data_IF_934245776321
#
_entry.id   IF_934245776321
#
_cell.length_a   1.000
_cell.length_b   1.000
_cell.length_c   1.000
_cell.angle_alpha   90.00
_cell.angle_beta   90.00
_cell.angle_gamma   90.00
#
_symmetry.space_group_name_H-M   'P 1'
#
loop_
_entity.id
_entity.type
_entity.pdbx_description
1 polymer ?
#
# COMPACT_ATOMS: atom_id res chain seq x y z
N UNK A 1 -12.75 -10.42 24.71
CA UNK A 1 -12.63 -8.97 24.00
C UNK A 1 -11.07 -8.38 24.56
N UNK A 2 -9.76 -8.59 23.68
CA UNK A 2 -8.47 -8.21 24.18
C UNK A 2 -8.76 -6.86 23.66
N UNK A 3 -8.52 -5.73 24.58
CA UNK A 3 -8.87 -4.43 24.79
C UNK A 3 -7.47 -3.88 23.92
N UNK A 4 -8.04 -3.67 22.04
CA UNK A 4 -7.62 -3.29 21.35
C UNK A 4 -6.50 -1.44 21.55
N UNK A 5 -7.25 -0.85 22.54
CA UNK A 5 -6.29 0.34 23.42
C UNK A 5 -5.04 0.10 23.57
N UNK A 6 -5.15 -1.08 24.52
CA UNK A 6 -3.45 -1.98 25.17
C UNK A 6 -2.39 -1.68 23.52
N UNK A 7 -3.43 -2.47 22.66
CA UNK A 7 -2.33 -2.48 21.59
C UNK A 7 -1.94 -1.81 20.59
N UNK A 8 -2.93 -0.38 20.44
CA UNK A 8 -2.35 0.73 20.19
C UNK A 8 -1.90 1.91 20.84
N UNK A 9 -2.01 1.89 22.60
CA UNK A 9 -0.79 2.15 22.64
C UNK A 9 0.72 1.57 22.73
N UNK A 10 1.21 0.49 22.76
CA UNK A 10 2.41 -0.18 22.67
C UNK A 10 2.48 0.22 21.05
N UNK A 11 2.02 0.12 19.96
CA UNK A 11 2.30 0.66 18.44
C UNK A 11 2.39 2.08 18.51
N UNK A 12 1.62 2.73 19.72
CA UNK A 12 1.59 4.62 19.15
C UNK A 12 2.84 4.48 20.11
N UNK A 13 3.68 4.23 21.13
CA UNK A 13 4.85 4.53 22.61
C UNK A 13 5.98 3.85 21.56
N UNK A 14 6.34 3.15 20.77
CA UNK A 14 7.12 2.92 19.89
C UNK A 14 7.32 4.46 19.34
N UNK A 15 8.31 5.46 19.36
CA UNK A 15 8.44 5.93 18.51
C UNK A 15 8.58 5.67 16.92
N UNK A 16 8.83 4.71 17.05
CA UNK A 16 8.79 4.39 15.26
C UNK A 16 8.73 2.41 15.33
N UNK A 17 7.96 2.22 14.53
CA UNK A 17 8.13 0.16 14.34
C UNK A 17 9.61 0.26 13.68
N UNK A 18 10.18 -0.71 13.82
CA UNK A 18 11.71 -1.36 13.15
C UNK A 18 10.38 -1.53 11.60
N UNK A 19 11.77 -0.85 10.52
CA UNK A 19 11.06 -0.61 9.42
C UNK A 19 12.77 -1.81 9.12
N UNK A 20 12.46 -2.62 7.93
CA UNK A 20 13.18 -3.27 7.35
C UNK A 20 14.49 -2.52 7.19
N UNK A 21 15.71 -2.52 7.99
CA UNK A 21 17.34 -1.40 7.47
C UNK A 21 17.52 -1.10 5.97
N UNK A 22 17.03 -2.46 4.78
CA UNK A 22 17.71 -2.37 3.23
C UNK A 22 16.61 -1.21 2.65
N UNK A 23 15.31 -1.34 3.21
CA UNK A 23 14.47 -0.78 2.56
C UNK A 23 14.32 0.73 3.13
N UNK A 24 14.31 0.83 4.55
CA UNK A 24 14.81 1.95 4.78
C UNK A 24 15.74 2.95 4.37
N UNK A 25 16.76 2.27 4.31
CA UNK A 25 18.25 2.57 3.88
C UNK A 25 18.35 3.39 2.32
N UNK A 26 17.38 2.89 1.11
CA UNK A 26 16.98 2.95 0.01
C UNK A 26 16.02 4.23 0.18
N UNK A 27 14.63 3.87 1.13
CA UNK A 27 13.55 4.94 0.39
C UNK A 27 13.68 6.48 1.44
N UNK A 28 14.54 6.24 2.37
CA UNK A 28 15.08 7.55 3.46
C UNK A 28 15.88 8.51 2.44
N UNK A 29 16.50 8.09 1.56
CA UNK A 29 17.33 8.63 0.48
C UNK A 29 16.73 10.25 -0.75
N UNK A 30 15.67 9.35 -0.83
CA UNK A 30 14.63 9.84 -1.96
C UNK A 30 14.08 10.94 -1.46
N UNK A 31 14.14 12.09 -2.07
CA UNK A 31 13.25 13.62 -2.21
C UNK A 31 12.36 13.78 -2.71
N UNK A 32 12.01 14.75 -3.02
CA UNK A 32 10.57 15.08 -3.99
C UNK A 32 9.60 15.92 -3.67
N UNK A 33 8.69 16.28 -4.52
CA UNK A 33 7.29 16.96 -5.00
C UNK A 33 6.67 16.17 -4.37
N UNK A 34 5.80 14.24 -4.79
CA UNK A 34 5.38 13.86 -4.12
C UNK A 34 5.42 12.28 -4.15
N UNK A 35 5.83 11.36 -2.77
CA UNK A 35 4.95 10.55 -2.01
C UNK A 35 3.72 9.56 -2.37
N UNK A 36 3.38 8.71 -3.04
CA UNK A 36 2.30 8.14 -3.02
C UNK A 36 1.90 6.90 -2.22
N UNK A 37 1.57 6.24 -0.88
CA UNK A 37 1.95 5.27 -0.17
C UNK A 37 0.36 4.77 -0.33
N UNK A 38 0.54 3.48 -1.06
CA UNK A 38 -0.89 2.61 -1.90
C UNK A 38 -0.54 1.50 -0.65
N UNK A 39 -1.89 1.48 0.28
CA UNK A 39 -1.54 0.14 1.88
C UNK A 39 -1.24 1.29 2.65
N UNK A 40 -1.55 2.68 2.89
CA UNK A 40 -0.35 3.01 4.32
C UNK A 40 -0.91 2.77 5.60
N UNK A 41 -2.26 1.70 5.97
CA UNK A 41 -2.27 0.89 6.89
C UNK A 41 -2.24 1.91 8.27
N UNK A 42 -1.32 2.03 9.01
CA UNK A 42 -1.05 2.75 10.28
C UNK A 42 -0.40 4.59 10.08
N UNK A 43 0.21 4.11 8.85
CA UNK A 43 1.28 5.38 8.24
C UNK A 43 2.54 5.22 8.15
N UNK A 44 3.38 4.34 8.71
CA UNK A 44 5.02 4.30 9.17
C UNK A 44 5.33 4.69 7.93
N UNK A 45 5.16 4.14 6.56
CA UNK A 45 6.06 5.11 5.69
C UNK A 45 5.88 6.38 5.49
N UNK A 46 4.26 6.80 5.35
CA UNK A 46 3.89 8.16 5.13
C UNK A 46 4.08 9.04 5.95
N UNK A 47 4.11 8.99 7.70
CA UNK A 47 4.97 9.51 8.66
C UNK A 47 5.91 9.71 8.45
N UNK A 48 7.15 8.82 8.48
CA UNK A 48 8.49 8.84 8.51
C UNK A 48 9.05 9.74 7.24
N UNK A 49 8.63 9.47 6.12
CA UNK A 49 9.03 10.05 4.59
C UNK A 49 8.15 10.91 4.53
N UNK A 50 7.31 11.75 5.23
CA UNK A 50 6.66 12.84 4.59
C UNK A 50 7.51 14.29 5.23
N UNK A 51 8.66 14.32 5.68
CA UNK A 51 9.66 15.49 5.52
C UNK A 51 10.24 15.21 4.66
N UNK A 52 10.68 14.31 3.87
CA UNK A 52 11.45 14.01 2.31
C UNK A 52 10.65 15.10 0.96
N UNK A 53 9.41 15.03 1.42
CA UNK A 53 8.19 14.89 0.26
C UNK A 53 7.54 16.49 0.92
N UNK A 54 7.29 17.04 -0.90
CA UNK A 54 6.53 18.42 -0.29
C UNK A 54 4.78 17.45 -0.26
N UNK A 55 4.39 16.66 -0.93
CA UNK A 55 3.33 16.00 -0.13
C UNK A 55 3.33 14.47 0.01
N UNK A 56 2.37 13.95 0.49
CA UNK A 56 2.19 12.25 0.43
C UNK A 56 0.73 12.23 0.63
N UNK A 57 0.66 11.62 -0.59
CA UNK A 57 -0.64 10.76 -0.66
C UNK A 57 -0.86 9.31 0.13
N UNK A 58 -1.32 9.28 1.42
CA UNK A 58 -2.10 7.93 1.73
C UNK A 58 -2.86 7.41 1.67
N UNK A 59 -2.84 5.84 0.85
CA UNK A 59 -4.24 5.37 0.36
C UNK A 59 -4.26 3.84 1.15
N UNK A 60 -6.27 4.49 1.92
CA UNK A 60 -6.17 3.40 2.80
C UNK A 60 -7.38 3.23 3.23
N UNK A 61 -7.80 1.87 2.74
CA UNK A 61 -9.46 1.48 2.56
C UNK A 61 -10.11 1.02 3.73
N UNK A 62 -9.01 0.48 4.42
CA UNK A 62 -9.47 0.22 5.97
C UNK A 62 -10.33 0.88 6.89
N UNK A 63 -11.32 1.04 7.49
CA UNK A 63 -12.25 1.76 8.32
C UNK A 63 -11.67 2.18 9.67
N UNK A 64 -11.25 0.81 10.16
CA UNK A 64 -10.69 0.90 11.75
C UNK A 64 -9.45 1.62 11.27
N UNK A 65 -8.57 1.34 10.49
CA UNK A 65 -7.26 1.69 9.76
C UNK A 65 -7.27 3.61 10.11
N UNK A 66 -8.43 4.08 9.37
CA UNK A 66 -8.31 5.63 8.92
C UNK A 66 -8.46 6.58 10.06
N UNK A 67 -8.78 6.09 11.03
CA UNK A 67 -9.03 7.06 12.14
C UNK A 67 -7.28 6.87 13.15
N UNK A 68 -6.94 6.06 12.88
CA UNK A 68 -5.57 5.76 13.54
C UNK A 68 -4.40 6.33 13.20
N UNK A 69 -4.65 6.36 11.41
CA UNK A 69 -3.40 6.60 10.56
C UNK A 69 -3.87 8.51 10.68
N UNK A 70 -4.84 9.43 10.42
CA UNK A 70 -5.41 10.48 11.11
C UNK A 70 -4.87 10.77 12.35
N UNK A 71 -4.92 10.48 13.16
CA UNK A 71 -4.54 10.34 14.74
C UNK A 71 -3.04 10.52 14.56
N UNK A 72 -2.25 9.24 14.24
CA UNK A 72 -1.17 9.65 13.93
C UNK A 72 -0.57 10.77 13.31
N UNK A 73 -0.64 10.87 12.26
CA UNK A 73 -0.59 12.11 11.77
C UNK A 73 -0.76 13.61 12.37
N UNK A 74 -1.45 13.92 13.04
CA UNK A 74 -1.91 14.87 13.99
C UNK A 74 -1.06 15.00 14.77
N UNK A 75 -0.50 13.65 15.81
CA UNK A 75 0.45 13.62 16.60
C UNK A 75 1.64 13.46 16.09
N UNK A 76 2.11 13.67 15.08
CA UNK A 76 3.39 14.11 14.56
C UNK A 76 3.52 15.57 13.89
N UNK A 77 2.24 16.24 13.67
CA UNK A 77 2.49 17.61 13.17
C UNK A 77 2.73 17.36 12.09
N UNK A 78 2.14 16.35 10.81
CA UNK A 78 2.18 16.37 9.54
C UNK A 78 1.45 16.89 8.82
N UNK A 79 1.69 18.41 8.62
CA UNK A 79 0.45 18.87 7.80
C UNK A 79 0.64 18.61 6.20
N UNK A 80 1.66 17.77 5.24
CA UNK A 80 2.04 17.68 4.18
C UNK A 80 1.25 16.36 3.62
N UNK A 81 0.58 15.61 4.71
CA UNK A 81 -0.15 14.13 4.21
C UNK A 81 -1.51 14.14 4.30
N UNK A 82 -2.37 13.75 3.01
CA UNK A 82 -3.42 13.88 2.89
C UNK A 82 -3.92 12.52 2.81
N UNK A 83 -5.21 12.03 3.40
CA UNK A 83 -5.00 10.55 3.82
C UNK A 83 -6.64 10.21 2.58
N UNK A 84 -6.58 9.65 1.73
CA UNK A 84 -7.54 8.69 0.60
C UNK A 84 -8.41 7.80 1.51
N UNK A 85 -9.36 7.73 1.95
CA UNK A 85 -9.93 6.47 2.68
C UNK A 85 -10.84 5.75 1.51
N UNK A 86 -9.72 5.10 0.45
CA UNK A 86 -9.96 4.39 -0.44
C UNK A 86 -8.98 3.31 -1.26
N UNK A 87 -9.44 2.30 -1.50
CA UNK A 87 -8.26 1.28 -2.07
C UNK A 87 -8.13 1.97 -4.02
N UNK A 88 -6.99 1.85 -3.91
CA UNK A 88 -6.37 2.15 -5.23
C UNK A 88 -6.23 0.48 -6.19
N UNK A 89 -7.07 -0.05 -7.12
CA UNK A 89 -7.15 -0.69 -8.07
C UNK A 89 -7.27 -0.45 -9.45
N UNK A 90 -7.74 -1.65 -10.35
CA UNK A 90 -7.61 -1.67 -11.97
C UNK A 90 -9.27 -0.70 -12.47
N UNK A 91 -10.08 -0.55 -11.16
CA UNK A 91 -11.10 0.31 -11.58
C UNK A 91 -11.35 1.03 -10.80
N UNK A 92 -12.76 1.81 -10.56
CA UNK A 92 -13.76 2.80 -10.16
C UNK A 92 -14.51 1.92 -9.71
N UNK A 93 -15.03 2.14 -8.32
CA UNK A 93 -16.08 1.80 -7.98
C UNK A 93 -15.86 1.50 -6.32
N UNK A 94 -16.99 0.05 -6.18
CA UNK A 94 -16.89 -0.48 -4.67
C UNK A 94 -16.15 -1.85 -4.95
N UNK A 95 -15.51 -2.28 -3.71
CA UNK A 95 -14.98 -3.96 -3.86
C UNK A 95 -15.27 -4.17 -2.03
N UNK A 96 -15.64 -5.54 -2.20
CA UNK A 96 -15.43 -6.17 -0.81
C UNK A 96 -14.31 -6.35 -0.19
N UNK A 97 -14.06 -5.45 1.28
CA UNK A 97 -12.76 -5.21 1.88
C UNK A 97 -12.59 -6.95 3.37
N UNK A 98 -12.01 -7.72 3.20
CA UNK A 98 -12.03 -8.62 4.52
C UNK A 98 -11.52 -8.01 5.92
N UNK A 99 -11.99 -7.89 6.61
CA UNK A 99 -11.30 -7.58 8.33
C UNK A 99 -10.75 -8.70 9.05
N UNK A 100 -9.89 -9.08 9.36
CA UNK A 100 -9.44 -9.65 10.05
C UNK A 100 -9.94 -9.50 11.78
N UNK A 101 -10.42 -10.45 11.99
CA UNK A 101 -10.65 -10.30 13.76
C UNK A 101 -9.67 -10.42 14.77
N UNK A 102 -8.92 -11.65 13.64
CA UNK A 102 -7.57 -12.00 14.87
C UNK A 102 -6.32 -12.15 14.54
N UNK A 103 -6.37 -10.61 14.41
CA UNK A 103 -4.74 -9.82 14.46
C UNK A 103 -4.49 -9.20 15.29
N UNK A 104 -3.94 -9.84 16.51
CA UNK A 104 -3.15 -9.44 17.25
C UNK A 104 -2.25 -8.98 16.75
N UNK A 105 -1.59 -7.64 16.61
CA UNK A 105 -0.62 -7.20 16.24
C UNK A 105 1.06 -7.94 16.03
N UNK A 106 1.43 -8.92 15.38
CA UNK A 106 2.80 -9.66 15.46
C UNK A 106 2.93 -9.74 14.15
N UNK A 107 2.56 -8.29 13.68
CA UNK A 107 3.64 -8.06 12.48
C UNK A 107 3.49 -8.35 10.77
N UNK A 108 2.24 -9.82 10.92
CA UNK A 108 1.59 -9.95 9.66
C UNK A 108 0.17 -9.45 9.64
N UNK A 109 -0.30 -8.47 8.81
CA UNK A 109 -1.70 -8.24 8.87
C UNK A 109 -1.97 -8.78 7.56
N UNK A 110 -2.63 -9.88 7.90
CA UNK A 110 -3.27 -10.67 6.59
C UNK A 110 -4.61 -9.85 6.57
N UNK A 111 -4.63 -8.60 6.05
CA UNK A 111 -5.85 -8.11 5.58
C UNK A 111 -6.01 -7.90 4.46
N UNK A 112 -5.84 -9.15 3.71
CA UNK A 112 -6.62 -9.25 2.58
C UNK A 112 -7.64 -8.38 1.92
N UNK A 113 -7.04 -7.04 1.29
CA UNK A 113 -7.84 -6.92 0.04
C UNK A 113 -8.62 -7.76 -0.99
N UNK A 114 -9.90 -8.74 -0.80
CA UNK A 114 -9.96 -9.34 -2.27
C UNK A 114 -10.68 -7.90 -2.91
N UNK A 115 -9.95 -7.79 -3.52
CA UNK A 115 -10.86 -6.73 -5.11
C UNK A 115 -11.93 -7.76 -5.87
N UNK A 116 -12.51 -7.57 -5.18
CA UNK A 116 -13.55 -8.54 -6.28
C UNK A 116 -14.33 -7.52 -7.27
N UNK A 117 -13.44 -7.84 -8.52
CA UNK A 117 -14.61 -7.21 -9.67
C UNK A 117 -15.57 -8.00 -9.42
N UNK A 118 -17.10 -7.92 -9.75
CA UNK A 118 -18.01 -8.26 -9.68
C UNK A 118 -18.37 -8.86 -11.14
N UNK A 119 -17.03 -10.03 -11.50
CA UNK A 119 -17.45 -10.59 -12.63
C UNK A 119 -17.53 -12.55 -11.94
N UNK A 120 -18.54 -12.72 -12.69
CA UNK A 120 -19.44 -14.00 -11.93
C UNK A 120 -18.63 -15.10 -12.99
N UNK A 121 -16.67 -14.96 -13.03
CA UNK A 121 -15.81 -16.11 -13.81
C UNK A 121 -14.54 -15.56 -13.23
N UNK A 122 -14.07 -15.16 -12.68
CA UNK A 122 -12.72 -14.78 -12.73
C UNK A 122 -12.24 -14.37 -11.04
N UNK A 123 -11.73 -15.59 -10.13
CA UNK A 123 -10.93 -14.97 -9.25
C UNK A 123 -9.65 -14.83 -9.59
N UNK A 124 -9.00 -13.48 -9.28
CA UNK A 124 -7.55 -12.87 -9.48
C UNK A 124 -7.38 -12.17 -8.28
N UNK A 125 -6.51 -12.55 -7.93
CA UNK A 125 -5.66 -12.66 -6.46
C UNK A 125 -6.02 -13.10 -5.52
N UNK A 126 -5.08 -13.59 -4.28
CA UNK A 126 -4.95 -14.36 -3.00
C UNK A 126 -5.63 -14.82 -2.88
N UNK A 127 -4.72 -16.26 -2.78
CA UNK A 127 -5.26 -17.37 -1.51
C UNK A 127 -6.71 -18.24 -1.96
N UNK A 128 -7.02 -19.54 -1.79
CA UNK A 128 -8.04 -19.83 -2.07
C UNK A 128 -9.14 -19.62 -1.13
N UNK A 129 -10.57 -19.68 -1.60
CA UNK A 129 -11.43 -19.11 -1.28
C UNK A 129 -11.79 -19.53 -0.06
N UNK A 130 -11.81 -20.06 0.93
CA UNK A 130 -11.86 -21.22 1.87
C UNK A 130 -11.21 -19.85 3.11
N UNK A 131 -10.25 -19.62 3.02
CA UNK A 131 -9.48 -18.62 3.87
C UNK A 131 -10.28 -17.74 4.33
N UNK A 132 -11.67 -16.80 3.90
CA UNK A 132 -12.56 -16.33 4.06
C UNK A 132 -13.47 -16.40 5.08
N UNK A 133 -13.75 -17.73 4.93
CA UNK A 133 -14.73 -17.89 5.73
C UNK A 133 -15.31 -17.68 7.03
N UNK A 134 -15.88 -16.77 7.68
CA UNK A 134 -16.53 -16.45 8.53
C UNK A 134 -15.71 -14.72 9.39
N UNK A 135 -15.03 -14.28 7.93
CA UNK A 135 -14.31 -12.63 8.11
C UNK A 135 -15.54 -11.93 8.21
N UNK A 136 -15.50 -10.65 9.04
CA UNK A 136 -16.42 -9.41 8.84
C UNK A 136 -16.07 -8.79 7.42
N UNK A 137 -16.90 -8.22 6.65
CA UNK A 137 -16.62 -7.64 5.48
C UNK A 137 -17.55 -6.44 5.34
N UNK A 138 -16.94 -5.74 4.69
CA UNK A 138 -17.15 -4.39 4.47
C UNK A 138 -16.89 -3.56 3.24
N UNK A 139 -17.82 -3.07 2.62
CA UNK A 139 -17.62 -2.28 0.91
C UNK A 139 -17.02 -0.77 1.12
N UNK A 140 -15.32 -0.96 0.61
CA UNK A 140 -14.85 0.24 -0.14
C UNK A 140 -14.99 0.44 -0.82
N UNK A 141 -14.95 2.11 -1.00
CA UNK A 141 -14.63 2.60 -2.73
C UNK A 141 -12.98 2.16 -2.90
N UNK A 142 -13.17 1.68 -4.21
CA UNK A 142 -12.08 1.58 -4.92
C UNK A 142 -11.90 2.83 -6.05
N UNK A 143 -10.56 2.98 -6.59
CA UNK A 143 -10.34 3.69 -7.66
C UNK A 143 -8.99 3.43 -8.27
N UNK A 144 -8.77 3.99 -9.72
CA UNK A 144 -7.70 3.68 -10.56
C UNK A 144 -6.82 4.56 -9.89
N UNK A 145 -5.12 4.47 -10.06
CA UNK A 145 -4.31 5.57 -9.53
C UNK A 145 -4.43 6.44 -10.91
N UNK A 146 -4.66 6.25 -12.08
CA UNK A 146 -4.76 7.46 -12.93
C UNK A 146 -5.88 8.16 -13.14
N UNK A 147 -6.74 7.48 -12.44
CA UNK A 147 -8.06 8.67 -12.10
C UNK A 147 -8.06 9.90 -10.61
N UNK A 148 -7.13 9.11 -9.61
CA UNK A 148 -6.67 10.00 -8.49
C UNK A 148 -5.49 10.78 -8.27
N UNK A 149 -4.67 10.57 -9.50
CA UNK A 149 -3.09 11.04 -9.19
C UNK A 149 -2.68 11.53 -10.58
N UNK A 150 -2.88 12.56 -11.03
CA UNK A 150 -2.00 13.40 -11.97
C UNK A 150 -0.88 13.91 -11.87
N UNK A 151 -0.32 14.23 -11.32
CA UNK A 151 1.05 14.85 -11.28
C UNK A 151 1.72 13.72 -11.14
N UNK A 152 2.85 13.85 -11.28
CA UNK A 152 4.34 13.00 -11.21
C UNK A 152 4.73 12.75 -9.76
N UNK A 153 4.71 11.77 -9.66
CA UNK A 153 5.37 10.84 -7.78
C UNK A 153 6.73 10.47 -8.00
N UNK A 154 7.40 11.57 -6.96
CA UNK A 154 8.62 10.86 -7.21
C UNK A 154 8.95 9.34 -6.55
N UNK A 155 8.12 8.95 -5.83
CA UNK A 155 7.98 7.83 -4.65
C UNK A 155 6.54 7.17 -4.69
N UNK A 156 6.15 5.96 -5.88
CA UNK A 156 5.07 5.16 -5.25
C UNK A 156 5.54 4.02 -4.34
N UNK A 157 4.78 3.74 -2.99
CA UNK A 157 4.87 2.57 -1.97
C UNK A 157 3.65 1.51 -2.75
N UNK A 158 3.74 0.63 -3.06
CA UNK A 158 2.64 -0.50 -2.82
C UNK A 158 2.73 -1.66 -1.85
N UNK A 159 1.97 -1.66 -1.14
CA UNK A 159 1.53 -2.63 -0.40
C UNK A 159 0.17 -2.99 0.80
N UNK A 160 -0.59 -3.91 -0.25
CA UNK A 160 -1.99 -3.79 -0.60
C UNK A 160 -1.77 -5.53 -0.19
N UNK A 161 -1.39 -6.41 0.36
CA UNK A 161 -1.71 -7.76 0.55
C UNK A 161 -2.42 -8.34 -0.35
N UNK A 162 -1.92 -8.25 -1.68
CA UNK A 162 -2.12 -9.38 -2.81
C UNK A 162 -2.65 -8.23 -3.85
N UNK A 163 -3.23 -7.18 -3.93
CA UNK A 163 -3.62 -6.59 -4.69
C UNK A 163 -3.10 -5.79 -5.90
N UNK A 164 -1.53 -6.02 -5.76
CA UNK A 164 -0.51 -5.13 -6.23
C UNK A 164 -0.71 -5.11 -7.36
N UNK A 165 -1.01 -6.09 -8.61
CA UNK A 165 -1.13 -6.15 -10.30
C UNK A 165 -2.10 -5.08 -10.53
N UNK A 166 -3.69 -5.31 -9.65
CA UNK A 166 -4.40 -4.53 -9.98
C UNK A 166 -4.32 -2.83 -9.85
N UNK A 167 -3.80 -2.64 -8.72
CA UNK A 167 -2.92 -1.44 -8.41
C UNK A 167 -1.82 -1.33 -9.63
N UNK A 168 -1.00 -1.50 -10.17
CA UNK A 168 -0.14 -1.15 -11.53
C UNK A 168 -0.91 -1.33 -12.69
N UNK A 169 -2.06 -2.19 -12.75
CA UNK A 169 -2.88 -1.71 -13.61
C UNK A 169 -3.92 -0.56 -13.77
N UNK A 170 -3.90 -0.36 -12.69
CA UNK A 170 -4.79 1.03 -12.51
C UNK A 170 -4.08 2.01 -12.18
N UNK A 171 -2.73 1.50 -12.66
CA UNK A 171 -1.24 3.08 -12.88
C UNK A 171 -1.36 2.77 -14.18
N UNK A 172 -1.80 2.17 -15.24
CA UNK A 172 -0.94 1.99 -16.26
C UNK A 172 -0.54 3.03 -17.36
N UNK A 173 -1.38 4.26 -17.33
CA UNK A 173 -1.33 5.60 -17.87
C UNK A 173 -0.35 6.31 -17.37
N UNK A 174 -0.09 6.35 -16.01
CA UNK A 174 0.92 6.92 -15.41
C UNK A 174 2.44 6.39 -15.47
N UNK A 175 2.39 5.02 -15.97
CA UNK A 175 3.71 4.18 -15.89
C UNK A 175 4.14 4.47 -17.22
N UNK A 176 2.88 4.26 -18.31
CA UNK A 176 3.26 5.38 -20.07
C UNK A 176 3.94 5.68 -20.40
N UNK A 177 3.23 7.22 -19.31
CA UNK A 177 3.63 9.00 -19.45
C UNK A 177 5.01 9.25 -18.79
N UNK A 178 5.50 7.70 -17.57
CA UNK A 178 6.43 7.85 -17.07
C UNK A 178 6.55 9.21 -15.94
N UNK A 179 5.11 9.07 -15.11
CA UNK A 179 4.79 10.10 -13.86
C UNK A 179 5.20 9.03 -12.69
N UNK A 180 5.56 7.94 -12.61
CA UNK A 180 6.24 7.42 -11.56
C UNK A 180 7.56 6.96 -11.68
N UNK A 181 8.58 7.63 -11.57
CA UNK A 181 9.85 7.87 -10.99
C UNK A 181 10.43 6.82 -10.59
N UNK A 182 10.14 6.59 -9.18
CA UNK A 182 10.66 5.49 -8.34
C UNK A 182 8.84 4.56 -7.84
N UNK A 183 9.43 3.20 -7.75
CA UNK A 183 8.45 2.38 -7.45
C UNK A 183 8.61 1.09 -6.11
N UNK A 184 8.21 1.45 -5.17
CA UNK A 184 8.52 0.13 -4.55
C UNK A 184 7.44 -0.55 -3.94
N UNK A 185 7.65 -1.94 -4.50
CA UNK A 185 6.33 -2.92 -4.52
C UNK A 185 6.98 -4.05 -3.35
N UNK A 186 5.64 -4.56 -2.22
CA UNK A 186 5.64 -5.87 -1.54
C UNK A 186 4.87 -6.32 -2.00
N UNK A 187 5.98 -7.49 -2.26
CA UNK A 187 4.61 -8.76 -3.69
C UNK A 187 4.11 -9.78 -2.20
N UNK A 188 3.11 -10.02 -2.35
CA UNK A 188 2.62 -10.92 -1.49
C UNK A 188 2.88 -12.52 -1.70
N UNK A 189 2.61 -12.38 -3.11
CA UNK A 189 2.16 -13.44 -4.00
C UNK A 189 4.08 -13.84 -4.46
N UNK A 190 4.90 -14.56 -3.80
CA UNK A 190 6.11 -14.70 -3.86
C UNK A 190 6.49 -15.14 -5.42
N UNK A 191 5.33 -16.39 -5.68
CA UNK A 191 5.71 -17.25 -7.25
C UNK A 191 4.97 -16.30 -8.44
N UNK A 192 4.67 -14.76 -8.36
CA UNK A 192 4.67 -13.90 -9.50
C UNK A 192 5.48 -12.70 -9.42
N UNK A 193 6.85 -12.99 -8.95
CA UNK A 193 8.20 -12.06 -8.46
C UNK A 193 8.47 -12.02 -10.15
N UNK A 194 8.49 -13.00 -10.83
CA UNK A 194 9.03 -12.44 -12.40
C UNK A 194 8.02 -12.20 -13.31
N UNK A 195 6.86 -12.25 -13.20
CA UNK A 195 5.77 -11.40 -13.81
C UNK A 195 5.58 -10.09 -13.45
N UNK A 196 5.89 -9.65 -11.94
CA UNK A 196 6.32 -8.11 -11.79
C UNK A 196 7.58 -7.55 -12.21
N UNK A 197 8.55 -8.68 -12.44
CA UNK A 197 9.81 -7.86 -13.14
C UNK A 197 9.29 -7.56 -14.21
N UNK A 198 8.89 -8.44 -15.08
CA UNK A 198 8.63 -8.41 -16.91
C UNK A 198 7.51 -7.16 -16.81
N UNK A 199 6.62 -6.64 -16.28
CA UNK A 199 5.84 -5.66 -16.17
C UNK A 199 6.48 -4.04 -15.80
N UNK A 200 7.21 -4.10 -14.80
CA UNK A 200 7.69 -3.18 -14.40
C UNK A 200 9.20 -2.91 -15.24
N UNK A 201 9.73 -3.91 -15.59
CA UNK A 201 10.70 -3.51 -17.00
C UNK A 201 10.19 -3.34 -18.30
N UNK A 202 9.18 -3.53 -18.56
CA UNK A 202 8.42 -3.05 -20.12
C UNK A 202 8.09 -1.25 -19.92
N UNK A 203 8.35 -0.62 -18.43
CA UNK A 203 8.43 0.72 -18.59
C UNK A 203 9.37 1.25 -18.26
N UNK A 204 10.36 0.17 -18.14
CA UNK A 204 11.97 1.33 -18.60
C UNK A 204 12.80 1.55 -16.82
N UNK A 205 11.80 0.60 -15.72
CA UNK A 205 12.43 0.60 -14.01
C UNK A 205 13.75 -0.60 -14.75
N UNK A 206 14.88 0.28 -13.95
CA UNK A 206 15.65 -0.73 -13.38
C UNK A 206 15.39 -1.31 -12.14
N UNK A 207 15.68 -2.62 -11.74
CA UNK A 207 14.75 -3.10 -10.41
C UNK A 207 15.67 -4.05 -9.66
N UNK A 208 15.65 -3.81 -8.39
CA UNK A 208 16.28 -4.60 -7.63
C UNK A 208 15.38 -5.31 -6.31
N UNK A 209 15.86 -6.16 -6.08
CA UNK A 209 15.29 -6.64 -4.93
C UNK A 209 15.96 -6.27 -3.34
N UNK A 210 15.60 -5.79 -2.49
CA UNK A 210 15.73 -4.91 -1.57
C UNK A 210 16.18 -5.90 -0.23
N UNK A 211 15.03 -6.76 0.01
CA UNK A 211 15.51 -8.44 0.76
C UNK A 211 15.38 -9.32 0.39
N UNK A 212 15.09 -10.63 1.62
CA UNK A 212 14.73 -12.08 1.40
C UNK A 212 13.14 -11.91 1.01
N UNK A 213 12.37 -10.88 2.12
CA UNK A 213 10.88 -10.55 1.57
C UNK A 213 11.11 -10.28 0.16
N UNK A 214 10.36 -10.20 -0.82
CA UNK A 214 9.50 -9.88 -2.20
C UNK A 214 9.45 -8.38 -2.46
N UNK A 215 10.44 -7.05 -1.48
CA UNK A 215 10.08 -6.00 -1.31
C UNK A 215 11.36 -5.71 -3.13
N UNK A 216 10.92 -5.25 -4.09
CA UNK A 216 11.14 -4.49 -5.25
C UNK A 216 10.94 -3.44 -5.20
N UNK A 217 12.24 -2.85 -5.67
CA UNK A 217 12.78 -1.32 -5.54
C UNK A 217 12.82 -1.31 -7.16
N UNK A 218 12.34 0.03 -8.25
CA UNK A 218 12.75 0.33 -9.39
C UNK A 218 12.59 1.66 -9.50
N UNK A 219 13.67 1.84 -10.50
CA UNK A 219 13.31 3.70 -10.65
C UNK A 219 13.64 3.47 -12.10
N UNK A 220 12.86 4.88 -12.82
CA UNK A 220 13.27 5.19 -14.12
C UNK A 220 15.17 5.85 -14.30
N UNK A 221 15.81 5.37 -15.27
CA UNK A 221 16.56 5.83 -15.37
C UNK A 221 17.03 7.67 -16.28
#
# INVERSE_FOLDING_TARGET
MRDWRFIFEKYLLRKHPPLEPQVWTELSRIRGGLFVDVGAYLGTYSVRLSPHFRHVYAFEPNPSAVPLLRKRIEERSRRNITVFPIALSDSNGLARFYLDAHQGFNGSADTLLQVFKYNPGRQIGAGPAHTYVGKECVMVPIATYDSQIQEAADLVKIDVEGAEFQVLKGASGALDEGRIRRIMVELHDKDAKDDLYKILSRYGFKLKQLDPHPRIFGSLA
#
